data_IF_141162385575
#
_entry.id   IF_141162385575
#
_cell.length_a   1.000
_cell.length_b   1.000
_cell.length_c   1.000
_cell.angle_alpha   90.00
_cell.angle_beta   90.00
_cell.angle_gamma   90.00
#
_symmetry.space_group_name_H-M   'P 1'
#
loop_
_entity.id
_entity.type
_entity.pdbx_description
1 polymer ?
#
# COMPACT_ATOMS: atom_id res chain seq x y z
N UNK A 1 18.66 -32.22 10.67
CA UNK A 1 19.01 -33.67 10.23
C UNK A 1 20.72 -34.13 10.68
N UNK A 2 21.32 -34.52 11.07
CA UNK A 2 22.74 -34.77 11.09
C UNK A 2 23.64 -35.42 10.32
N UNK A 3 24.08 -35.45 9.16
CA UNK A 3 24.56 -36.23 8.41
C UNK A 3 25.68 -37.17 8.97
N UNK A 4 25.80 -38.26 8.69
CA UNK A 4 26.63 -38.85 9.85
C UNK A 4 27.80 -39.35 8.88
N UNK A 5 28.67 -39.20 9.26
CA UNK A 5 30.24 -39.78 9.08
C UNK A 5 30.46 -40.88 9.11
N UNK A 6 30.38 -41.40 7.92
CA UNK A 6 31.03 -42.75 7.53
C UNK A 6 32.90 -43.19 7.61
N UNK A 7 33.24 -43.19 8.73
CA UNK A 7 34.53 -43.67 9.42
C UNK A 7 34.73 -44.71 8.71
N UNK A 8 35.01 -45.22 7.47
CA UNK A 8 35.82 -46.53 6.46
C UNK A 8 36.85 -45.97 6.97
N UNK A 9 37.40 -47.45 7.61
CA UNK A 9 38.64 -47.94 7.96
C UNK A 9 39.41 -48.30 7.12
N UNK A 10 39.68 -48.10 6.06
CA UNK A 10 40.57 -48.46 4.62
C UNK A 10 41.83 -49.29 5.43
N UNK A 11 41.46 -50.68 5.69
CA UNK A 11 43.31 -51.34 5.23
C UNK A 11 44.04 -51.46 4.62
N UNK A 12 44.84 -50.71 5.06
CA UNK A 12 46.30 -50.69 3.88
C UNK A 12 46.48 -51.96 3.25
N UNK A 13 46.51 -51.85 2.29
CA UNK A 13 46.54 -52.73 1.06
C UNK A 13 48.32 -52.37 1.12
N UNK A 14 49.20 -53.48 0.87
CA UNK A 14 50.84 -53.64 0.74
C UNK A 14 51.44 -52.54 -0.66
N UNK A 15 51.39 -51.42 -0.58
CA UNK A 15 51.94 -50.74 -1.56
C UNK A 15 53.35 -51.53 -2.26
N UNK A 16 52.79 -52.48 -2.67
CA UNK A 16 53.83 -52.67 -3.93
C UNK A 16 54.85 -51.70 -4.77
N UNK A 17 55.97 -51.78 -4.46
CA UNK A 17 56.68 -50.88 -5.41
C UNK A 17 56.32 -50.87 -7.01
N UNK A 18 55.54 -50.04 -7.34
CA UNK A 18 55.31 -50.57 -8.90
C UNK A 18 56.29 -49.12 -9.11
N UNK A 19 56.98 -49.49 -9.44
CA UNK A 19 58.75 -48.35 -9.91
C UNK A 19 58.33 -48.82 -11.49
N UNK A 20 56.62 -48.38 -12.04
CA UNK A 20 56.71 -48.13 -12.92
C UNK A 20 57.30 -47.03 -13.26
N UNK A 21 58.48 -46.56 -14.58
CA UNK A 21 59.11 -45.21 -14.36
C UNK A 21 58.26 -44.10 -14.64
N UNK A 22 58.39 -43.33 -13.73
CA UNK A 22 57.87 -42.23 -13.37
C UNK A 22 58.41 -41.18 -14.32
N UNK A 23 59.62 -41.22 -14.87
CA UNK A 23 60.17 -40.73 -15.92
C UNK A 23 59.33 -41.34 -17.54
N UNK A 24 59.32 -42.46 -17.88
CA UNK A 24 58.76 -42.39 -18.88
C UNK A 24 57.09 -42.09 -19.00
N UNK A 25 56.39 -42.21 -18.08
CA UNK A 25 55.28 -41.83 -17.88
C UNK A 25 55.37 -40.30 -18.13
N UNK A 26 55.99 -39.42 -17.24
CA UNK A 26 56.16 -38.10 -17.23
C UNK A 26 56.47 -37.69 -19.06
N UNK A 27 57.68 -38.42 -19.54
CA UNK A 27 57.97 -38.15 -20.66
C UNK A 27 56.71 -38.58 -21.75
N UNK A 28 55.82 -39.77 -21.76
CA UNK A 28 54.58 -39.97 -22.56
C UNK A 28 53.31 -38.73 -22.25
N UNK A 29 53.40 -38.17 -21.24
CA UNK A 29 52.11 -36.84 -20.77
C UNK A 29 52.81 -35.80 -21.60
N UNK A 30 54.33 -35.02 -21.42
CA UNK A 30 54.92 -34.27 -21.78
C UNK A 30 54.63 -34.46 -23.15
N UNK A 31 54.90 -35.31 -23.92
CA UNK A 31 54.46 -35.51 -25.29
C UNK A 31 53.24 -34.93 -25.80
N UNK A 32 52.28 -36.08 -25.36
CA UNK A 32 50.86 -35.45 -25.63
C UNK A 32 50.56 -33.95 -25.22
N UNK A 33 50.91 -33.88 -24.31
CA UNK A 33 50.61 -32.35 -23.82
C UNK A 33 50.99 -31.60 -25.15
N UNK A 34 52.44 -31.64 -25.88
CA UNK A 34 53.04 -31.08 -27.10
C UNK A 34 52.15 -30.96 -28.12
N UNK A 35 52.23 -32.17 -28.51
CA UNK A 35 51.07 -32.64 -29.59
C UNK A 35 49.59 -32.11 -29.77
N UNK A 36 48.66 -32.38 -28.41
CA UNK A 36 47.21 -31.88 -28.40
C UNK A 36 47.08 -30.57 -27.63
N UNK A 37 48.28 -29.88 -27.44
CA UNK A 37 48.14 -28.79 -26.61
C UNK A 37 47.86 -27.41 -27.34
N UNK A 38 48.07 -25.79 -26.40
CA UNK A 38 47.99 -25.00 -27.13
C UNK A 38 49.09 -24.40 -26.20
N UNK A 39 49.56 -23.47 -27.11
CA UNK A 39 51.02 -22.34 -26.55
C UNK A 39 50.00 -21.65 -25.59
N UNK A 40 50.13 -21.21 -24.11
CA UNK A 40 49.75 -20.39 -23.26
C UNK A 40 50.37 -18.66 -23.63
N UNK A 41 49.30 -18.12 -23.76
CA UNK A 41 49.72 -16.84 -24.19
C UNK A 41 50.58 -16.12 -23.29
N UNK A 42 51.10 -16.32 -21.93
CA UNK A 42 51.51 -16.09 -20.90
C UNK A 42 52.72 -17.26 -20.40
N UNK A 43 53.94 -17.41 -20.47
CA UNK A 43 54.81 -18.30 -19.83
C UNK A 43 54.31 -18.65 -18.28
N UNK A 44 54.19 -20.15 -18.21
CA UNK A 44 55.03 -20.08 -16.95
C UNK A 44 55.96 -20.25 -16.22
N UNK A 45 56.85 -19.07 -14.90
CA UNK A 45 57.69 -18.90 -14.44
C UNK A 45 59.15 -19.65 -14.99
N UNK A 46 58.90 -20.94 -14.64
CA UNK A 46 59.92 -21.80 -15.12
C UNK A 46 59.81 -21.71 -16.85
N UNK A 47 59.05 -21.81 -17.65
CA UNK A 47 59.23 -21.81 -19.17
C UNK A 47 59.83 -20.41 -19.43
N UNK A 48 59.42 -19.61 -18.31
CA UNK A 48 60.18 -18.09 -19.20
C UNK A 48 61.31 -18.27 -18.94
N UNK A 49 62.01 -18.26 -17.23
CA UNK A 49 63.30 -18.80 -17.58
C UNK A 49 64.38 -19.31 -18.23
N UNK A 50 63.50 -20.64 -19.01
CA UNK A 50 64.37 -21.50 -19.66
C UNK A 50 64.14 -20.90 -20.98
N UNK A 51 63.28 -19.87 -21.33
CA UNK A 51 63.02 -19.58 -22.86
C UNK A 51 62.03 -20.69 -23.44
N UNK A 52 61.55 -21.71 -22.99
CA UNK A 52 60.66 -22.51 -23.46
C UNK A 52 59.76 -21.80 -23.75
N UNK A 53 58.57 -22.54 -24.98
CA UNK A 53 56.98 -22.36 -25.29
C UNK A 53 56.44 -23.25 -24.12
N UNK A 54 55.40 -21.76 -23.46
CA UNK A 54 54.50 -22.69 -22.44
C UNK A 54 53.39 -23.59 -22.81
N UNK A 55 53.47 -24.97 -23.35
CA UNK A 55 52.54 -25.73 -24.23
C UNK A 55 51.31 -25.79 -23.06
N UNK A 56 50.26 -25.90 -22.83
CA UNK A 56 49.47 -26.68 -22.46
C UNK A 56 48.08 -27.50 -22.86
N UNK A 57 47.77 -28.41 -22.09
CA UNK A 57 46.31 -29.27 -22.46
C UNK A 57 45.47 -28.68 -22.73
N UNK A 58 45.11 -28.49 -23.59
CA UNK A 58 43.89 -28.35 -24.44
C UNK A 58 42.78 -29.22 -23.57
N UNK A 59 42.48 -30.20 -23.53
CA UNK A 59 41.53 -31.19 -22.85
C UNK A 59 41.67 -30.49 -20.98
N UNK A 60 42.41 -30.21 -20.41
CA UNK A 60 42.39 -29.93 -18.58
C UNK A 60 43.11 -31.03 -17.94
N UNK A 61 43.10 -32.28 -19.21
CA UNK A 61 43.83 -33.56 -18.28
C UNK A 61 44.75 -33.25 -17.36
N UNK A 62 45.19 -32.47 -17.81
CA UNK A 62 46.48 -32.08 -17.40
C UNK A 62 46.31 -30.50 -16.71
N UNK A 63 47.17 -30.46 -15.30
CA UNK A 63 47.00 -28.98 -14.96
C UNK A 63 48.72 -28.45 -14.89
N UNK A 64 49.66 -29.20 -15.61
CA UNK A 64 51.11 -28.57 -15.63
C UNK A 64 51.54 -28.64 -17.39
N UNK A 65 52.05 -27.38 -17.87
CA UNK A 65 52.46 -27.38 -19.28
C UNK A 65 53.33 -28.57 -19.54
N UNK A 66 53.54 -28.91 -20.94
CA UNK A 66 54.89 -30.11 -21.60
C UNK A 66 55.97 -30.18 -20.84
N UNK A 67 56.69 -28.31 -20.83
CA UNK A 67 57.81 -28.80 -20.25
C UNK A 67 58.13 -28.92 -18.47
N UNK A 68 57.06 -28.23 -17.80
CA UNK A 68 56.79 -28.55 -16.21
C UNK A 68 56.91 -30.07 -15.73
N UNK A 69 55.67 -30.82 -16.90
CA UNK A 69 55.66 -31.99 -16.70
C UNK A 69 56.92 -33.24 -16.85
N UNK A 70 57.33 -32.61 -17.89
CA UNK A 70 58.95 -33.10 -18.40
C UNK A 70 60.15 -33.13 -17.39
N UNK A 71 59.85 -32.18 -16.66
CA UNK A 71 60.28 -31.72 -15.53
C UNK A 71 60.11 -31.89 -14.14
N UNK A 72 59.06 -32.68 -14.19
CA UNK A 72 58.22 -32.89 -12.94
C UNK A 72 58.12 -32.22 -11.40
N UNK A 73 58.00 -31.08 -12.29
CA UNK A 73 57.77 -29.76 -11.56
C UNK A 73 56.04 -29.38 -11.13
N UNK A 74 55.89 -28.39 -10.60
CA UNK A 74 54.71 -27.94 -10.42
C UNK A 74 54.68 -26.49 -11.12
N UNK A 75 53.49 -26.78 -11.99
CA UNK A 75 53.80 -25.63 -13.01
C UNK A 75 52.54 -24.57 -12.15
N UNK A 76 53.18 -23.53 -11.78
CA UNK A 76 52.97 -22.27 -10.45
C UNK A 76 51.55 -21.69 -11.46
N UNK A 77 51.22 -21.63 -12.47
CA UNK A 77 50.20 -20.76 -12.99
C UNK A 77 49.10 -21.72 -13.83
N UNK A 78 47.90 -20.73 -13.97
CA UNK A 78 46.74 -21.39 -14.44
C UNK A 78 46.14 -20.48 -15.59
N UNK A 79 45.54 -21.41 -16.33
CA UNK A 79 45.38 -20.97 -17.64
C UNK A 79 44.24 -21.78 -18.02
N UNK A 80 43.52 -20.42 -18.82
CA UNK A 80 42.42 -20.48 -19.46
C UNK A 80 42.19 -21.03 -21.19
N UNK A 81 41.72 -21.60 -21.08
CA UNK A 81 41.74 -21.91 -22.20
C UNK A 81 40.58 -21.05 -23.22
N UNK A 82 40.60 -20.90 -24.26
CA UNK A 82 39.80 -20.26 -25.46
C UNK A 82 38.21 -20.15 -24.98
N UNK A 83 38.24 -21.70 -24.83
CA UNK A 83 36.44 -21.96 -24.63
C UNK A 83 36.11 -21.52 -23.36
N UNK A 84 37.01 -21.16 -22.12
CA UNK A 84 36.33 -20.62 -21.09
C UNK A 84 36.22 -18.80 -21.59
N UNK A 85 37.53 -18.32 -22.57
CA UNK A 85 37.00 -16.77 -22.95
C UNK A 85 36.15 -17.13 -23.82
N UNK A 86 35.53 -17.96 -24.19
CA UNK A 86 34.40 -17.97 -25.05
C UNK A 86 33.17 -17.84 -24.36
N UNK A 87 33.03 -18.86 -23.66
CA UNK A 87 31.99 -18.78 -22.66
C UNK A 87 31.98 -17.58 -21.57
N UNK A 88 33.09 -17.18 -20.91
CA UNK A 88 33.07 -15.25 -20.52
C UNK A 88 32.38 -14.67 -21.53
N UNK A 89 32.81 -14.54 -22.55
CA UNK A 89 32.02 -13.24 -23.39
C UNK A 89 30.68 -13.60 -23.82
N UNK A 90 29.77 -14.95 -23.68
CA UNK A 90 28.76 -14.90 -23.79
C UNK A 90 28.35 -14.91 -22.38
N UNK A 91 28.69 -15.07 -21.20
CA UNK A 91 28.03 -14.62 -19.72
C UNK A 91 27.79 -13.36 -20.21
N UNK A 92 28.72 -12.41 -20.59
CA UNK A 92 29.24 -11.06 -20.49
C UNK A 92 28.39 -10.33 -21.50
N UNK A 93 28.15 -10.83 -22.68
CA UNK A 93 26.65 -10.48 -23.58
C UNK A 93 24.93 -10.76 -23.26
N UNK A 94 25.51 -11.75 -22.26
CA UNK A 94 23.65 -12.27 -22.18
C UNK A 94 23.61 -11.35 -20.89
N UNK A 95 24.52 -11.04 -19.78
CA UNK A 95 24.41 -9.89 -18.25
C UNK A 95 24.25 -8.41 -18.93
N UNK A 96 24.68 -8.04 -20.22
CA UNK A 96 24.83 -7.13 -21.15
C UNK A 96 23.46 -6.42 -21.44
N UNK A 97 22.80 -7.89 -22.28
CA UNK A 97 21.80 -7.89 -22.37
C UNK A 97 20.28 -7.68 -21.65
N UNK A 98 20.61 -8.39 -20.75
CA UNK A 98 19.73 -8.37 -19.39
C UNK A 98 19.75 -7.43 -18.78
N UNK A 99 20.52 -6.56 -18.30
CA UNK A 99 20.80 -5.21 -17.91
C UNK A 99 20.28 -4.04 -18.76
N UNK A 100 19.98 -4.42 -19.87
CA UNK A 100 19.59 -3.41 -21.14
C UNK A 100 17.98 -3.51 -20.98
N UNK A 101 17.44 -4.52 -20.81
CA UNK A 101 16.47 -5.17 -20.46
C UNK A 101 15.71 -4.42 -19.45
N UNK A 102 16.20 -5.03 -18.24
CA UNK A 102 16.38 -3.86 -17.24
C UNK A 102 15.98 -2.42 -17.04
N UNK A 103 16.85 -1.79 -17.46
CA UNK A 103 16.97 -0.28 -17.80
C UNK A 103 16.11 0.29 -18.54
N UNK A 104 15.72 -0.43 -19.63
CA UNK A 104 14.41 -0.36 -20.84
C UNK A 104 12.76 -0.70 -20.09
N UNK A 105 13.03 -1.50 -18.63
CA UNK A 105 11.55 -1.36 -17.74
C UNK A 105 11.74 -0.12 -16.59
N UNK A 106 12.83 0.12 -16.05
CA UNK A 106 12.80 1.39 -15.27
C UNK A 106 12.61 2.60 -16.28
N UNK A 107 13.06 2.80 -17.02
CA UNK A 107 12.20 3.89 -18.02
C UNK A 107 10.80 4.04 -18.25
N UNK A 108 10.24 2.89 -18.41
CA UNK A 108 8.51 2.98 -18.47
C UNK A 108 8.17 2.80 -17.04
N UNK A 109 8.49 2.46 -16.02
CA UNK A 109 8.22 2.95 -14.26
C UNK A 109 7.90 3.88 -14.29
N UNK A 110 9.50 5.11 -14.09
CA UNK A 110 9.85 6.32 -13.88
C UNK A 110 8.54 7.32 -14.18
N UNK A 111 7.51 7.34 -15.19
CA UNK A 111 6.81 8.36 -16.08
C UNK A 111 5.70 8.24 -15.09
N UNK A 112 5.74 6.42 -15.05
CA UNK A 112 4.32 5.64 -13.99
C UNK A 112 4.11 6.34 -12.36
N UNK A 113 5.50 6.45 -12.16
CA UNK A 113 5.60 6.89 -10.83
C UNK A 113 5.20 8.44 -10.65
N UNK A 114 6.10 9.01 -11.57
CA UNK A 114 5.37 10.91 -11.70
C UNK A 114 4.12 10.82 -11.74
N UNK A 115 3.56 10.19 -12.25
CA UNK A 115 1.80 10.62 -12.83
C UNK A 115 1.05 10.33 -11.47
N UNK A 116 1.52 9.10 -10.60
CA UNK A 116 1.03 8.81 -9.05
C UNK A 116 1.59 9.59 -7.88
N UNK A 117 2.78 10.40 -8.23
CA UNK A 117 2.77 11.50 -7.17
C UNK A 117 2.29 12.42 -7.54
N UNK A 118 1.54 12.98 -8.59
CA UNK A 118 1.41 14.17 -9.06
C UNK A 118 -0.49 14.41 -8.36
N UNK A 119 -0.78 12.64 -8.84
CA UNK A 119 -2.31 12.76 -8.34
C UNK A 119 -1.70 12.60 -6.48
N UNK A 120 -1.14 12.35 -5.95
CA UNK A 120 -1.08 12.35 -4.86
C UNK A 120 -1.14 13.21 -3.88
N UNK A 121 -0.55 14.47 -5.04
CA UNK A 121 -0.46 15.90 -4.54
C UNK A 121 -1.49 16.53 -4.94
N UNK A 122 -2.45 16.26 -5.99
CA UNK A 122 -3.76 16.71 -6.02
C UNK A 122 -4.72 16.31 -5.01
N UNK A 123 -4.54 15.15 -4.68
CA UNK A 123 -5.54 14.75 -3.46
C UNK A 123 -5.56 15.40 -2.15
N UNK A 124 -3.84 15.39 -2.07
CA UNK A 124 -3.56 16.17 -0.40
C UNK A 124 -4.32 17.65 -0.45
N UNK A 125 -3.94 18.29 -2.09
CA UNK A 125 -4.14 20.10 -2.31
C UNK A 125 -5.98 20.02 -1.52
N UNK A 126 -6.36 18.98 -2.78
CA UNK A 126 -8.18 18.69 -2.19
C UNK A 126 -8.49 18.59 -0.63
N UNK A 127 -7.85 17.66 -0.22
CA UNK A 127 -8.39 17.48 1.47
C UNK A 127 -8.15 18.80 2.33
N UNK A 128 -6.87 19.83 2.00
CA UNK A 128 -6.75 21.09 2.37
C UNK A 128 -7.83 21.80 2.46
N UNK A 129 -8.56 21.62 1.35
CA UNK A 129 -9.25 22.42 0.65
C UNK A 129 -10.71 22.48 1.61
N UNK A 130 -11.05 21.32 1.22
CA UNK A 130 -12.80 20.61 2.02
C UNK A 130 -12.20 20.55 3.34
N UNK A 131 -10.72 21.11 3.83
CA UNK A 131 -10.25 20.96 6.11
C UNK A 131 -11.01 22.56 5.73
N UNK A 132 -10.30 23.81 5.00
CA UNK A 132 -10.87 24.87 5.14
C UNK A 132 -12.49 25.35 5.33
N UNK A 133 -13.31 24.69 4.21
CA UNK A 133 -14.46 24.56 3.61
C UNK A 133 -15.00 24.09 4.90
N UNK A 134 -14.77 23.45 5.87
CA UNK A 134 -15.22 22.44 7.05
C UNK A 134 -15.29 23.72 7.97
N UNK A 135 -13.89 24.17 8.24
CA UNK A 135 -13.68 25.12 9.20
C UNK A 135 -14.70 26.32 9.22
N UNK A 136 -14.52 26.89 7.61
CA UNK A 136 -15.47 28.10 7.58
C UNK A 136 -17.10 27.70 7.53
N UNK A 137 -17.50 26.54 7.26
CA UNK A 137 -18.73 26.24 7.50
C UNK A 137 -18.82 26.16 9.18
N UNK A 138 -18.39 25.33 9.82
CA UNK A 138 -18.52 25.49 11.45
C UNK A 138 -18.40 26.37 12.28
N UNK A 139 -17.37 27.39 11.67
CA UNK A 139 -17.35 28.83 12.06
C UNK A 139 -18.59 29.77 12.03
N UNK A 140 -19.11 29.27 10.77
CA UNK A 140 -20.63 29.96 10.73
C UNK A 140 -22.09 29.33 11.22
N UNK A 141 -21.71 28.13 11.42
CA UNK A 141 -22.51 27.06 12.38
C UNK A 141 -22.62 27.88 14.00
N UNK A 142 -21.47 27.71 14.11
CA UNK A 142 -21.70 28.60 15.19
C UNK A 142 -22.00 30.28 15.63
N UNK A 143 -21.79 30.95 15.16
CA UNK A 143 -22.39 32.42 14.79
C UNK A 143 -23.88 32.24 14.86
N UNK A 144 -24.50 31.11 13.79
CA UNK A 144 -25.75 31.17 13.64
C UNK A 144 -26.28 30.67 14.97
N UNK A 145 -25.97 29.76 16.01
CA UNK A 145 -26.32 29.37 17.02
C UNK A 145 -26.06 30.18 18.01
N UNK A 146 -25.13 31.66 18.05
CA UNK A 146 -25.27 32.54 18.99
C UNK A 146 -26.32 33.47 18.83
N UNK A 147 -26.59 33.56 17.47
CA UNK A 147 -27.52 34.54 17.06
C UNK A 147 -28.93 34.11 17.72
N UNK A 148 -29.05 32.99 16.99
CA UNK A 148 -30.99 32.32 17.79
C UNK A 148 -30.92 32.53 19.15
N UNK A 149 -29.53 31.94 19.54
CA UNK A 149 -29.80 32.23 21.42
C UNK A 149 -30.14 33.96 21.42
N UNK A 150 -29.70 34.08 21.38
CA UNK A 150 -29.73 35.72 21.44
C UNK A 150 -31.22 36.05 21.31
N UNK A 151 -31.82 35.79 19.82
CA UNK A 151 -32.75 36.30 19.85
C UNK A 151 -34.04 35.26 20.96
N UNK A 152 -34.11 34.25 20.82
CA UNK A 152 -34.68 33.38 22.22
C UNK A 152 -35.00 34.16 23.14
N UNK A 153 -33.83 34.63 23.82
CA UNK A 153 -33.52 35.60 25.21
C UNK A 153 -33.86 36.41 25.11
N UNK A 154 -33.97 37.65 24.06
CA UNK A 154 -34.90 38.79 23.85
C UNK A 154 -36.16 38.46 23.63
N UNK A 155 -36.82 37.42 22.98
CA UNK A 155 -37.57 37.35 22.76
C UNK A 155 -38.94 36.64 23.91
N UNK A 156 -37.89 35.72 25.14
CA UNK A 156 -38.45 35.37 26.44
C UNK A 156 -38.67 36.88 27.43
N UNK A 157 -37.63 37.71 26.95
CA UNK A 157 -37.91 39.28 27.78
C UNK A 157 -39.06 40.09 27.50
N UNK A 158 -39.41 40.01 25.97
CA UNK A 158 -40.34 40.87 25.33
C UNK A 158 -41.87 39.64 25.37
N UNK A 159 -41.55 38.85 26.17
CA UNK A 159 -42.73 37.85 26.68
C UNK A 159 -43.30 38.49 28.14
N UNK A 160 -41.73 38.07 28.90
CA UNK A 160 -42.44 38.52 30.24
C UNK A 160 -42.63 39.98 30.61
N UNK A 161 -41.88 41.25 29.40
CA UNK A 161 -42.40 42.67 29.65
C UNK A 161 -43.74 42.48 29.21
N UNK A 162 -44.43 41.81 28.48
CA UNK A 162 -45.97 41.87 27.87
C UNK A 162 -47.09 41.07 28.63
N UNK A 163 -46.31 40.10 29.36
CA UNK A 163 -47.27 39.67 30.53
C UNK A 163 -47.45 40.52 32.10
N UNK A 164 -46.20 41.14 32.06
CA UNK A 164 -45.98 42.15 32.86
C UNK A 164 -47.23 43.18 32.75
N UNK A 165 -47.28 43.66 31.61
CA UNK A 165 -48.07 45.29 31.27
C UNK A 165 -49.54 44.37 31.08
N UNK A 166 -49.88 43.09 30.66
CA UNK A 166 -51.35 43.18 31.07
C UNK A 166 -51.70 42.33 32.69
N UNK A 167 -50.98 42.16 33.55
CA UNK A 167 -51.35 41.77 34.69
C UNK A 167 -51.66 43.44 35.35
N UNK A 168 -50.85 44.29 34.69
CA UNK A 168 -51.40 45.65 35.12
C UNK A 168 -52.60 46.39 34.96
N UNK A 169 -52.57 45.78 33.76
CA UNK A 169 -53.78 46.14 32.80
C UNK A 169 -55.70 45.66 33.27
N UNK A 170 -55.45 44.27 33.83
CA UNK A 170 -56.25 43.52 34.41
C UNK A 170 -56.27 43.76 36.62
N UNK A 171 -55.08 44.39 36.78
CA UNK A 171 -55.54 45.47 38.15
C UNK A 171 -56.45 46.08 37.74
N UNK A 172 -56.13 46.82 36.99
CA UNK A 172 -57.08 48.15 36.46
C UNK A 172 -58.19 48.47 36.64
N UNK A 173 -58.43 46.94 35.57
CA UNK A 173 -60.17 46.96 34.82
C UNK A 173 -61.00 46.36 36.44
N UNK A 174 -60.17 45.62 37.38
CA UNK A 174 -61.19 45.73 38.93
C UNK A 174 -61.23 46.73 39.49
N UNK A 175 -61.30 48.01 38.86
CA UNK A 175 -61.81 49.42 39.69
C UNK A 175 -63.08 49.41 39.35
N UNK A 176 -63.80 49.39 40.12
CA UNK A 176 -65.45 49.62 39.81
C UNK A 176 -66.21 50.56 39.47
N UNK A 177 -65.74 51.45 38.61
CA UNK A 177 -66.34 52.90 38.13
C UNK A 177 -65.90 53.06 36.04
N UNK A 178 -66.61 52.21 35.10
CA UNK A 178 -67.12 52.81 34.78
C UNK A 178 -67.78 51.98 33.26
N UNK A 179 -68.72 51.88 33.15
CA UNK A 179 -69.23 51.06 32.16
C UNK A 179 -69.44 51.85 30.77
N UNK A 180 -68.43 51.29 29.60
CA UNK A 180 -68.34 51.37 28.08
C UNK A 180 -68.54 50.12 27.10
N UNK A 181 -69.78 50.86 26.27
CA UNK A 181 -70.56 49.89 25.47
C UNK A 181 -69.42 49.03 24.62
N UNK A 182 -69.52 47.34 24.36
CA UNK A 182 -68.42 46.86 24.23
C UNK A 182 -68.64 46.57 22.24
N UNK A 183 -69.87 47.16 21.35
CA UNK A 183 -70.32 46.68 20.23
C UNK A 183 -69.61 47.68 19.28
N UNK A 184 -68.11 48.53 19.24
CA UNK A 184 -67.41 48.96 18.47
C UNK A 184 -66.32 48.36 17.85
N UNK A 185 -65.82 47.36 18.96
CA UNK A 185 -64.34 47.09 18.42
C UNK A 185 -64.38 45.56 17.67
N UNK A 186 -65.17 44.40 17.65
CA UNK A 186 -64.83 43.62 17.04
C UNK A 186 -64.68 43.56 15.46
N UNK A 187 -65.00 45.08 14.92
CA UNK A 187 -65.03 44.64 13.57
C UNK A 187 -63.60 45.49 12.91
N UNK A 188 -62.61 45.83 14.11
CA UNK A 188 -61.99 46.35 13.48
C UNK A 188 -60.36 45.40 13.48
N UNK A 189 -60.71 44.38 14.95
CA UNK A 189 -59.95 43.19 15.30
C UNK A 189 -59.73 42.15 13.62
N UNK A 190 -60.78 42.30 12.50
CA UNK A 190 -61.01 41.62 11.65
C UNK A 190 -60.55 42.05 10.44
N UNK A 191 -60.14 43.39 10.31
CA UNK A 191 -59.52 43.92 8.93
C UNK A 191 -58.15 44.12 8.91
N UNK A 192 -57.45 43.14 10.25
CA UNK A 192 -56.17 43.25 10.30
C UNK A 192 -55.77 41.81 10.73
N UNK A 193 -56.36 40.69 10.28
CA UNK A 193 -55.80 39.38 10.50
C UNK A 193 -55.40 38.63 8.96
N UNK A 194 -55.59 39.46 7.67
CA UNK A 194 -55.73 39.57 6.05
C UNK A 194 -54.82 39.69 6.12
N UNK A 195 -53.14 39.84 6.11
CA UNK A 195 -51.73 40.15 5.61
C UNK A 195 -51.54 38.70 5.38
N UNK A 196 -51.33 38.57 3.94
CA UNK A 196 -51.18 37.31 2.94
C UNK A 196 -49.19 37.25 3.49
N UNK A 197 -48.88 37.55 3.80
CA UNK A 197 -47.04 37.49 3.85
C UNK A 197 -46.81 36.96 4.34
N UNK A 198 -47.17 36.05 4.98
CA UNK A 198 -46.76 35.23 6.75
C UNK A 198 -46.41 33.66 5.92
N UNK A 199 -47.61 33.31 5.05
CA UNK A 199 -47.54 32.33 4.33
C UNK A 199 -46.65 31.82 3.58
N UNK A 200 -46.52 32.73 2.47
CA UNK A 200 -45.15 33.24 1.32
C UNK A 200 -43.85 32.69 2.23
N UNK A 201 -43.89 33.16 3.25
CA UNK A 201 -42.11 33.59 3.91
C UNK A 201 -42.41 32.06 4.29
N UNK A 202 -43.09 31.28 4.98
CA UNK A 202 -42.89 29.82 4.77
C UNK A 202 -42.76 29.07 4.19
N UNK A 203 -43.28 29.19 2.85
CA UNK A 203 -43.55 28.40 2.01
C UNK A 203 -41.71 28.16 1.28
N UNK A 204 -41.22 29.52 1.31
CA UNK A 204 -39.54 29.88 1.05
C UNK A 204 -39.10 28.97 1.97
N UNK A 205 -39.24 29.03 3.45
CA UNK A 205 -38.46 28.38 4.47
C UNK A 205 -38.89 26.54 4.35
N UNK A 206 -39.37 26.28 3.52
CA UNK A 206 -39.39 24.78 3.25
C UNK A 206 -38.66 24.24 1.93
N UNK A 207 -38.56 25.26 0.81
CA UNK A 207 -37.85 25.27 -0.07
C UNK A 207 -36.52 24.79 0.25
N UNK A 208 -36.22 25.10 1.18
CA UNK A 208 -34.59 24.40 1.43
C UNK A 208 -33.99 23.26 1.09
N UNK A 209 -33.65 22.94 -0.26
CA UNK A 209 -33.66 21.28 -0.26
C UNK A 209 -32.78 20.45 0.64
N UNK A 210 -33.68 19.49 1.29
CA UNK A 210 -33.47 18.54 1.89
C UNK A 210 -32.29 17.67 1.49
N UNK A 211 -31.10 17.72 2.51
CA UNK A 211 -30.07 16.78 1.34
C UNK A 211 -30.36 15.35 0.99
N UNK A 212 -30.41 15.41 -0.05
CA UNK A 212 -31.02 14.22 -1.02
C UNK A 212 -30.03 13.05 0.05
N UNK A 213 -31.06 12.20 0.53
CA UNK A 213 -31.34 11.26 0.73
C UNK A 213 -30.74 10.70 -0.47
N UNK A 214 -29.36 10.11 -0.73
CA UNK A 214 -28.68 9.40 -2.30
C UNK A 214 -29.49 8.14 -2.21
N UNK A 215 -30.33 7.83 -2.45
CA UNK A 215 -31.47 6.86 -2.91
C UNK A 215 -30.54 5.64 -3.61
N UNK A 216 -30.49 4.77 -3.22
CA UNK A 216 -30.02 3.47 -4.38
C UNK A 216 -29.00 2.54 -3.85
N UNK A 217 -28.54 2.48 -2.05
CA UNK A 217 -27.76 1.31 -1.75
C UNK A 217 -28.28 1.03 -0.09
N UNK A 218 -28.57 -0.82 0.13
CA UNK A 218 -28.74 -0.43 1.15
C UNK A 218 -27.62 -0.27 2.20
N UNK A 219 -27.49 0.00 3.27
CA UNK A 219 -26.09 -0.42 4.33
C UNK A 219 -25.65 -1.71 4.54
N UNK A 220 -25.17 -2.56 3.61
CA UNK A 220 -24.78 -3.79 4.63
C UNK A 220 -23.60 -3.40 4.97
N UNK A 221 -23.44 -3.72 6.34
CA UNK A 221 -22.21 -3.89 7.22
C UNK A 221 -22.03 -4.92 7.59
N UNK A 222 -20.65 -5.47 7.37
CA UNK A 222 -20.38 -6.88 7.49
C UNK A 222 -18.88 -6.66 8.96
N UNK A 223 -19.63 -7.65 9.56
CA UNK A 223 -18.82 -7.59 10.45
C UNK A 223 -17.56 -8.52 10.55
N UNK A 224 -16.38 -8.43 11.15
CA UNK A 224 -14.91 -9.00 10.13
C UNK A 224 -14.06 -9.06 11.77
N UNK A 225 -13.57 -9.98 11.82
CA UNK A 225 -12.66 -10.52 13.07
C UNK A 225 -11.50 -10.78 12.78
N UNK A 226 -10.42 -10.13 13.40
CA UNK A 226 -9.21 -10.37 13.17
C UNK A 226 -8.18 -10.28 14.30
N UNK A 227 -7.74 -11.02 14.50
CA UNK A 227 -7.11 -11.63 15.88
C UNK A 227 -7.53 -11.60 17.56
N UNK A 228 -7.87 -10.01 17.81
CA UNK A 228 -8.96 -10.26 19.02
C UNK A 228 -9.72 -9.18 18.58
N UNK A 229 -9.70 -8.54 17.48
CA UNK A 229 -10.54 -6.53 17.10
C UNK A 229 -11.78 -7.36 16.15
N UNK A 230 -13.22 -6.54 16.66
CA UNK A 230 -13.94 -6.72 15.73
C UNK A 230 -14.04 -5.24 14.93
N UNK A 231 -14.19 -5.70 13.89
CA UNK A 231 -13.77 -3.95 12.72
C UNK A 231 -15.75 -4.10 12.45
N UNK A 232 -16.42 -3.10 12.46
CA UNK A 232 -17.42 -2.68 11.32
C UNK A 232 -16.84 -2.40 9.72
N UNK A 233 -17.28 -2.82 8.65
CA UNK A 233 -16.78 -2.41 7.51
C UNK A 233 -17.72 -2.33 6.78
N UNK A 234 -18.33 -0.99 5.92
CA UNK A 234 -19.34 -0.04 5.40
C UNK A 234 -18.61 -0.48 4.11
N UNK A 235 -19.74 -1.23 3.07
CA UNK A 235 -19.80 -1.50 1.45
C UNK A 235 -19.26 -2.59 1.21
N UNK A 236 -18.83 -3.46 1.44
CA UNK A 236 -17.98 -4.67 1.15
C UNK A 236 -19.52 -5.07 0.27
N UNK A 237 -19.11 -5.67 -1.09
CA UNK A 237 -20.49 -6.38 -1.68
C UNK A 237 -19.90 -8.19 -1.47
N UNK A 238 -20.78 -8.85 -0.95
CA UNK A 238 -20.09 -10.52 -1.23
C UNK A 238 -19.33 -10.46 -2.07
N UNK A 239 -19.11 -10.34 -3.39
CA UNK A 239 -17.83 -10.74 -4.61
C UNK A 239 -16.38 -10.48 -3.62
N UNK A 240 -16.72 -9.68 -2.91
CA UNK A 240 -15.28 -9.39 -2.31
C UNK A 240 -14.86 -9.87 -0.87
N UNK A 241 -15.35 -10.96 -0.68
CA UNK A 241 -14.96 -12.16 0.50
C UNK A 241 -13.92 -12.74 0.03
N UNK A 242 -13.31 -13.05 -1.35
CA UNK A 242 -11.82 -13.53 -1.35
C UNK A 242 -11.05 -12.65 -1.29
N UNK A 243 -11.12 -11.23 -0.84
CA UNK A 243 -9.77 -10.33 -0.65
C UNK A 243 -9.51 -10.48 0.98
N UNK A 244 -10.59 -11.01 1.86
CA UNK A 244 -10.16 -11.02 3.14
C UNK A 244 -9.51 -12.22 3.97
N UNK A 245 -9.79 -13.54 3.30
CA UNK A 245 -9.17 -14.81 3.55
C UNK A 245 -7.58 -14.35 3.35
N UNK A 246 -6.70 -14.25 2.82
CA UNK A 246 -5.05 -13.98 2.86
C UNK A 246 -5.23 -13.56 4.17
N UNK A 247 -5.39 -12.68 4.65
CA UNK A 247 -4.98 -11.75 5.71
C UNK A 247 -5.28 -12.60 7.19
N UNK A 248 -6.14 -13.61 7.61
CA UNK A 248 -6.34 -14.12 8.91
C UNK A 248 -7.66 -13.63 9.24
N UNK A 249 -8.40 -12.93 8.35
CA UNK A 249 -9.74 -12.38 9.12
C UNK A 249 -11.22 -13.48 8.33
N UNK A 250 -11.63 -13.30 9.49
CA UNK A 250 -12.77 -13.90 9.74
C UNK A 250 -14.06 -13.39 9.51
N UNK A 251 -14.77 -13.69 8.78
CA UNK A 251 -16.11 -12.71 8.44
C UNK A 251 -17.30 -13.59 9.04
N UNK A 252 -18.02 -12.78 10.37
CA UNK A 252 -18.40 -13.49 11.29
C UNK A 252 -20.05 -13.39 10.95
N UNK A 253 -20.39 -12.26 10.12
CA UNK A 253 -22.14 -12.32 9.96
C UNK A 253 -22.29 -11.01 8.77
N UNK A 254 -23.11 -10.90 8.20
CA UNK A 254 -23.51 -9.84 7.46
C UNK A 254 -24.62 -9.01 8.57
N UNK A 255 -24.85 -7.99 8.77
CA UNK A 255 -25.35 -6.79 9.26
C UNK A 255 -26.69 -6.25 8.58
N UNK A 256 -27.71 -6.57 8.36
CA UNK A 256 -28.41 -5.91 7.42
C UNK A 256 -29.73 -4.65 8.23
N UNK A 257 -29.05 -3.73 8.05
CA UNK A 257 -30.41 -2.65 9.08
C UNK A 257 -31.56 -2.96 7.96
N UNK A 258 -32.38 -2.87 8.47
CA UNK A 258 -33.85 -3.23 8.54
C UNK A 258 -34.55 -2.35 9.10
N UNK A 259 -34.95 -1.09 8.60
CA UNK A 259 -35.43 -0.14 9.03
C UNK A 259 -35.20 0.35 10.27
N UNK A 260 -34.86 1.90 11.08
CA UNK A 260 -34.21 2.62 11.77
C UNK A 260 -33.92 1.77 13.23
N UNK A 261 -34.77 1.03 13.73
CA UNK A 261 -34.28 0.51 14.62
C UNK A 261 -34.37 -1.06 15.02
N UNK A 262 -34.01 -1.77 13.88
CA UNK A 262 -33.71 -3.61 14.19
C UNK A 262 -33.02 -3.86 13.62
N UNK A 263 -31.71 -4.46 14.12
CA UNK A 263 -30.95 -5.42 13.54
C UNK A 263 -30.82 -6.61 13.91
N UNK A 264 -31.07 -7.07 12.50
CA UNK A 264 -31.00 -8.47 12.38
C UNK A 264 -30.00 -9.12 12.21
N UNK A 265 -29.22 -10.60 13.19
CA UNK A 265 -27.57 -10.30 12.49
C UNK A 265 -27.87 -12.26 12.55
N UNK A 266 -27.71 -12.25 11.27
CA UNK A 266 -27.59 -14.02 11.09
C UNK A 266 -25.94 -14.16 11.16
N UNK A 267 -25.66 -14.71 12.11
CA UNK A 267 -24.84 -15.61 12.43
C UNK A 267 -24.80 -16.83 11.94
N UNK A 268 -23.53 -17.04 10.67
CA UNK A 268 -23.27 -18.52 9.77
C UNK A 268 -22.50 -19.42 11.29
N UNK A 269 -23.25 -20.22 11.34
CA UNK A 269 -22.46 -21.43 12.88
C UNK A 269 -22.06 -22.31 11.32
#
# INVERSE_FOLDING_TARGET
MPKRKADAVIESTPKLPSLRDQVAGRIRQSNYISDNGFVASVSCSHCAESGEDCVMDRSRRYSKCASCTRAGRSCKREFHTGVEWDLLSRAESKLSADIERSESELDLLEPELGELQDRLAALHQQVLDKQKQYQATMSRQRRLRKQMAFLKQKGFKMSEHDAELLAILDEKQTSPEQVVSPALDLQQLAATAENPNFDQMWDEIVRIPSVSTVAGFPNVMVVVQSHNSIFLVDGLRNRDRSILEPHGCRVLGVVRSLDKNIVDVHMDT
#
